data_IF_156175748941
#
_entry.id   IF_156175748941
#
_cell.length_a   1.000
_cell.length_b   1.000
_cell.length_c   1.000
_cell.angle_alpha   90.00
_cell.angle_beta   90.00
_cell.angle_gamma   90.00
#
_symmetry.space_group_name_H-M   'P 1'
#
loop_
_entity.id
_entity.type
_entity.pdbx_description
1 polymer ?
#
# COMPACT_ATOMS: atom_id res chain seq x y z
N UNK A 1 -16.20 -4.55 -0.54
CA UNK A 1 -15.18 -3.70 -0.81
C UNK A 1 -13.92 -4.15 -0.05
N UNK A 2 -12.72 -4.49 -1.00
CA UNK A 2 -11.31 -5.77 -0.52
C UNK A 2 -10.16 -4.18 -0.64
N UNK A 3 -9.03 -3.79 -0.05
CA UNK A 3 -8.33 -3.04 -0.28
C UNK A 3 -6.84 -3.62 0.03
N UNK A 4 -6.13 -4.12 -1.25
CA UNK A 4 -4.44 -4.79 -0.81
C UNK A 4 -3.89 -3.86 -0.33
N UNK A 5 -3.12 -3.63 0.11
CA UNK A 5 -1.71 -2.78 0.35
C UNK A 5 -0.69 -3.39 -0.47
N UNK A 6 0.04 -2.69 -1.01
CA UNK A 6 1.84 -2.76 -1.06
C UNK A 6 2.78 -3.72 -0.37
N UNK A 7 3.07 -4.25 -0.41
CA UNK A 7 4.40 -4.81 0.41
C UNK A 7 5.90 -3.48 0.43
N UNK A 8 5.79 -2.90 1.82
CA UNK A 8 6.61 -2.29 1.48
C UNK A 8 8.29 -2.52 1.34
N UNK A 9 9.27 -1.63 0.74
CA UNK A 9 10.43 -1.95 1.44
C UNK A 9 11.38 -2.70 2.42
N UNK A 10 12.07 -3.36 2.67
CA UNK A 10 12.73 -3.95 4.40
C UNK A 10 14.30 -3.89 4.18
N UNK A 11 15.10 -3.84 4.63
CA UNK A 11 16.37 -4.18 5.19
C UNK A 11 16.92 -2.60 5.12
N UNK A 12 18.28 -2.09 5.82
CA UNK A 12 18.61 -1.08 5.51
C UNK A 12 19.44 -0.74 4.27
N UNK A 13 20.32 -1.56 3.94
CA UNK A 13 20.96 -1.67 2.07
C UNK A 13 19.78 -2.51 1.39
N UNK A 14 20.09 -2.26 0.11
CA UNK A 14 20.03 -2.79 -1.18
C UNK A 14 19.63 -4.54 -0.69
N UNK A 15 18.79 -5.44 -1.34
CA UNK A 15 18.85 -6.74 -0.70
C UNK A 15 17.43 -7.43 -1.56
N UNK A 16 17.77 -8.81 -1.76
CA UNK A 16 16.86 -9.41 -2.21
C UNK A 16 15.43 -9.40 -2.04
N UNK A 17 15.56 -9.65 -0.63
CA UNK A 17 13.66 -9.21 -0.19
C UNK A 17 12.95 -7.75 -0.82
N UNK A 18 13.89 -7.00 -0.92
CA UNK A 18 13.09 -5.55 -1.69
C UNK A 18 12.96 -6.05 -3.00
N UNK A 19 13.83 -6.67 -3.80
CA UNK A 19 13.37 -7.48 -5.11
C UNK A 19 11.97 -7.98 -5.46
N UNK A 20 12.04 -8.65 -4.30
CA UNK A 20 10.67 -9.40 -4.16
C UNK A 20 9.87 -8.95 -3.65
N UNK A 21 9.72 -8.01 -3.47
CA UNK A 21 8.55 -7.35 -2.90
C UNK A 21 7.66 -6.69 -3.63
N UNK A 22 9.08 -6.45 -4.81
CA UNK A 22 8.19 -5.18 -5.96
C UNK A 22 7.97 -6.24 -6.49
N UNK A 23 8.31 -7.39 -6.99
CA UNK A 23 8.11 -8.25 -8.03
C UNK A 23 6.29 -8.59 -7.35
N UNK A 24 6.44 -8.89 -6.46
CA UNK A 24 5.15 -9.28 -5.70
C UNK A 24 3.94 -8.06 -6.06
N UNK A 25 4.47 -6.66 -5.34
CA UNK A 25 3.64 -6.05 -5.83
C UNK A 25 3.03 -5.55 -7.17
N UNK A 26 3.91 -5.94 -8.06
CA UNK A 26 3.66 -5.54 -9.80
C UNK A 26 2.77 -6.95 -10.00
N UNK A 27 3.01 -8.13 -9.69
CA UNK A 27 1.96 -9.71 -9.99
C UNK A 27 0.46 -9.25 -8.84
N UNK A 28 0.15 -8.47 -8.13
CA UNK A 28 -0.83 -8.27 -6.89
C UNK A 28 -1.58 -7.23 -7.93
N UNK A 29 -0.45 -6.30 -8.14
CA UNK A 29 -1.38 -5.10 -8.80
C UNK A 29 -2.22 -5.18 -9.90
N UNK A 30 -1.35 -6.20 -11.16
CA UNK A 30 -1.86 -6.72 -12.11
C UNK A 30 -3.11 -7.68 -11.81
N UNK A 31 -2.77 -8.79 -11.20
CA UNK A 31 -4.03 -9.27 -11.07
C UNK A 31 -4.96 -9.25 -10.47
N UNK A 32 -5.36 -7.82 -9.36
CA UNK A 32 -6.51 -6.92 -9.19
C UNK A 32 -7.66 -6.52 -9.54
N UNK A 33 -6.93 -6.29 -11.03
CA UNK A 33 -7.45 -5.60 -11.89
C UNK A 33 -8.88 -6.60 -12.47
N UNK A 34 -8.67 -8.31 -12.71
CA UNK A 34 -9.29 -8.93 -12.79
C UNK A 34 -10.53 -9.48 -11.70
N UNK A 35 -10.18 -9.30 -10.05
CA UNK A 35 -10.94 -9.54 -9.12
C UNK A 35 -11.72 -8.11 -8.93
N UNK A 36 -13.75 -8.36 -9.04
CA UNK A 36 -14.32 -7.76 -8.35
C UNK A 36 -14.01 -6.93 -7.36
N UNK A 37 -15.06 -5.88 -6.92
CA UNK A 37 -15.23 -4.91 -5.87
C UNK A 37 -13.24 -5.32 -4.71
N UNK A 38 -12.17 -5.05 -5.40
CA UNK A 38 -10.98 -5.28 -4.92
C UNK A 38 -10.07 -4.35 -5.13
N UNK A 39 -9.44 -3.62 -4.41
CA UNK A 39 -8.48 -2.41 -4.85
C UNK A 39 -6.93 -2.72 -4.62
N UNK A 40 -6.25 -2.44 -4.91
CA UNK A 40 -4.58 -1.75 -4.90
C UNK A 40 -4.37 -0.43 -4.29
N UNK A 41 -3.39 -0.59 -3.27
CA UNK A 41 -3.02 0.90 -2.98
C UNK A 41 -1.32 0.58 -2.83
N UNK A 42 -0.71 0.73 -3.51
CA UNK A 42 0.59 1.11 -2.94
C UNK A 42 0.80 2.57 -2.11
N UNK A 43 1.52 2.01 -0.87
CA UNK A 43 1.81 3.02 0.24
C UNK A 43 2.95 3.17 0.76
N UNK A 44 3.85 3.31 -0.07
CA UNK A 44 4.77 3.51 0.47
C UNK A 44 4.99 5.08 -0.06
N UNK A 45 5.36 5.73 0.45
CA UNK A 45 5.76 7.57 0.40
C UNK A 45 7.12 7.64 -0.52
N UNK A 46 7.98 6.54 -0.32
CA UNK A 46 9.73 6.88 -0.70
C UNK A 46 10.31 6.19 0.28
N UNK A 47 10.11 5.35 1.07
CA UNK A 47 11.21 4.92 2.35
C UNK A 47 12.69 4.65 2.24
N UNK A 48 13.09 3.95 0.82
CA UNK A 48 14.30 3.77 0.08
C UNK A 48 15.05 5.41 -0.17
N UNK A 49 15.87 5.26 0.14
CA UNK A 49 16.34 6.94 -0.36
C UNK A 49 17.35 6.91 -1.30
N UNK A 50 17.46 8.30 -1.96
CA UNK A 50 18.65 8.40 -2.99
C UNK A 50 19.93 7.57 -3.02
N UNK A 51 20.53 7.08 -1.46
CA UNK A 51 21.32 6.55 -1.56
C UNK A 51 21.15 4.98 -1.59
N UNK A 52 19.80 4.46 -1.36
CA UNK A 52 19.42 2.86 -1.62
C UNK A 52 19.10 2.66 0.21
N UNK A 53 19.77 3.42 1.20
CA UNK A 53 19.24 3.33 2.59
C UNK A 53 17.78 3.22 3.33
N UNK A 54 17.50 2.36 3.83
CA UNK A 54 15.98 3.01 4.53
C UNK A 54 16.31 3.47 5.93
N UNK A 55 15.51 4.72 6.33
CA UNK A 55 16.35 5.66 7.46
C UNK A 55 15.53 4.60 9.00
N UNK A 56 16.45 4.47 9.78
CA UNK A 56 16.04 4.09 11.14
C UNK A 56 14.66 4.74 11.65
N UNK A 57 14.56 6.37 11.52
CA UNK A 57 13.37 7.38 12.03
C UNK A 57 12.23 6.54 11.00
N UNK A 58 12.07 6.15 9.94
CA UNK A 58 10.86 5.49 9.37
C UNK A 58 10.70 4.37 10.15
N UNK A 59 11.73 2.83 9.65
CA UNK A 59 11.66 1.81 10.27
C UNK A 59 12.97 1.38 11.35
N UNK A 60 12.52 1.11 12.44
CA UNK A 60 13.26 1.18 13.80
C UNK A 60 14.29 -0.11 13.68
N UNK A 61 13.79 -0.84 13.38
CA UNK A 61 14.42 -2.06 12.62
C UNK A 61 14.50 -2.28 11.52
N UNK A 62 14.37 -1.96 10.74
CA UNK A 62 14.05 -2.11 8.88
C UNK A 62 13.15 -2.75 8.30
N UNK A 63 11.95 -2.78 9.39
CA UNK A 63 11.02 -3.50 8.92
C UNK A 63 9.94 -3.06 9.58
N UNK A 64 9.58 -2.65 10.66
CA UNK A 64 8.37 -2.04 10.95
C UNK A 64 8.64 -0.45 10.96
N UNK A 65 7.66 -0.27 10.99
CA UNK A 65 7.21 1.96 10.63
C UNK A 65 7.35 1.84 12.35
N UNK A 66 8.34 3.00 12.45
CA UNK A 66 7.82 3.98 13.55
C UNK A 66 6.37 4.71 13.47
N UNK A 67 6.20 5.23 14.50
CA UNK A 67 4.76 6.37 14.59
C UNK A 67 5.06 7.30 13.65
N UNK A 68 6.02 8.04 13.21
CA UNK A 68 6.13 8.68 11.97
C UNK A 68 5.91 8.51 10.87
N UNK A 69 6.45 7.04 10.52
CA UNK A 69 6.38 6.79 9.19
C UNK A 69 5.12 6.05 8.91
N UNK A 70 4.48 5.37 9.85
CA UNK A 70 2.75 5.28 9.80
C UNK A 70 1.71 6.29 9.77
N UNK A 71 2.20 7.43 9.85
CA UNK A 71 1.28 8.36 9.77
C UNK A 71 0.93 8.71 8.68
N UNK A 72 2.13 8.75 7.58
CA UNK A 72 2.24 8.88 6.16
C UNK A 72 1.17 8.05 5.50
N UNK A 73 1.54 6.23 6.24
CA UNK A 73 0.99 5.25 5.10
C UNK A 73 -0.52 5.25 5.67
N UNK A 74 -0.87 5.69 7.09
CA UNK A 74 -2.15 5.71 7.55
C UNK A 74 -3.33 6.66 6.86
N UNK A 75 -2.65 7.89 6.90
CA UNK A 75 -2.88 8.90 5.73
C UNK A 75 -3.46 8.43 4.16
N UNK A 76 -2.55 7.71 3.35
CA UNK A 76 -2.90 7.21 1.82
C UNK A 76 -4.38 6.12 2.19
N UNK A 77 -3.87 5.35 3.43
CA UNK A 77 -5.32 4.19 3.36
C UNK A 77 -6.18 5.19 3.49
N UNK A 78 -6.37 6.00 4.43
CA UNK A 78 -7.42 6.63 5.14
C UNK A 78 -8.26 7.45 4.23
N UNK A 79 -7.16 7.97 3.22
CA UNK A 79 -7.59 8.81 1.96
C UNK A 79 -8.36 8.19 0.83
N UNK A 80 -8.28 6.69 0.70
CA UNK A 80 -8.95 5.90 -0.10
C UNK A 80 -9.96 5.07 -0.13
N UNK A 81 -10.02 4.62 1.51
CA UNK A 81 -10.89 4.02 2.04
C UNK A 81 -11.90 4.67 2.35
N UNK A 82 -11.88 6.28 2.49
CA UNK A 82 -12.80 7.36 2.28
C UNK A 82 -13.59 7.60 0.77
N UNK A 83 -12.57 7.34 0.24
CA UNK A 83 -13.09 7.62 -1.57
C UNK A 83 -14.02 5.82 -2.10
N UNK A 84 -13.48 4.99 -1.18
CA UNK A 84 -14.18 3.82 -1.71
C UNK A 84 -15.34 3.71 -1.05
N UNK A 85 -15.92 4.39 -0.21
CA UNK A 85 -16.75 4.22 0.59
C UNK A 85 -17.92 5.08 0.21
N UNK A 86 -17.45 6.62 -0.04
CA UNK A 86 -18.28 7.42 -1.03
C UNK A 86 -18.76 6.71 -2.46
N UNK A 87 -17.62 6.27 -3.27
CA UNK A 87 -17.44 5.17 -4.69
C UNK A 87 -19.36 4.24 -4.15
N UNK A 88 -19.28 3.64 -3.25
CA UNK A 88 -20.15 2.40 -2.92
C UNK A 88 -21.58 2.78 -2.50
N UNK A 89 -21.47 4.60 -1.55
CA UNK A 89 -22.76 5.10 -1.11
C UNK A 89 -23.62 6.06 -2.48
N UNK A 90 -22.68 6.06 -3.83
CA UNK A 90 -23.39 6.88 -4.95
C UNK A 90 -23.57 6.05 -6.05
N UNK A 91 -23.68 4.49 -5.80
CA UNK A 91 -24.38 3.67 -6.77
C UNK A 91 -25.64 3.33 -6.02
N UNK A 92 -26.67 3.86 -7.56
CA UNK A 92 -27.91 4.02 -7.21
C UNK A 92 -28.66 2.31 -6.36
N UNK A 93 -29.70 2.35 -5.90
CA UNK A 93 -30.17 1.30 -5.44
C UNK A 93 -30.54 0.20 -6.61
N UNK A 94 -30.01 -0.66 -6.31
CA UNK A 94 -30.81 -2.20 -7.90
C UNK A 94 -32.25 -1.72 -7.59
N UNK A 95 -32.39 -1.37 -9.08
CA UNK A 95 -34.22 -1.65 -9.06
C UNK A 95 -34.99 -2.57 -9.64
N UNK A 96 -34.46 -3.61 -9.14
CA UNK A 96 -34.94 -5.03 -9.12
C UNK A 96 -34.82 -6.06 -7.93
N UNK A 97 -35.24 -6.27 -6.77
CA UNK A 97 -36.22 -7.46 -6.86
C UNK A 97 -37.53 -6.53 -6.11
#
# INVERSE_FOLDING_TARGET
>A
LCLLQGLLPRGKDPNQLRVKNAQVNELVKEMVKDVSNTSYLDVDPGFVNSDGTISHNDMYDYLHLTRHAYSSVCQAIHARVQQLLAEAASDPPNPGI
#
